data_IF_635279140585
#
_entry.id   IF_635279140585
#
_cell.length_a   1.000
_cell.length_b   1.000
_cell.length_c   1.000
_cell.angle_alpha   90.00
_cell.angle_beta   90.00
_cell.angle_gamma   90.00
#
_symmetry.space_group_name_H-M   'P 1'
#
loop_
_entity.id
_entity.type
_entity.pdbx_description
1 polymer ?
#
# COMPACT_ATOMS: atom_id res chain seq x y z
N UNK A 1 -34.20 -71.29 -17.32
CA UNK A 1 -34.45 -70.27 -16.32
C UNK A 1 -33.61 -70.61 -15.02
N UNK A 2 -32.64 -68.89 -15.08
CA UNK A 2 -31.88 -68.87 -14.30
C UNK A 2 -30.19 -69.30 -14.36
N UNK A 3 -29.09 -68.73 -14.13
CA UNK A 3 -27.76 -69.16 -14.36
C UNK A 3 -27.11 -68.84 -12.92
N UNK A 4 -25.94 -68.62 -12.28
CA UNK A 4 -25.44 -68.92 -10.61
C UNK A 4 -25.14 -68.01 -10.17
N UNK A 5 -25.31 -68.31 -8.70
CA UNK A 5 -24.46 -67.01 -7.69
C UNK A 5 -22.99 -67.74 -7.63
N UNK A 6 -22.24 -67.17 -7.75
CA UNK A 6 -21.00 -66.89 -7.26
C UNK A 6 -19.67 -66.20 -7.50
N UNK A 7 -19.51 -65.04 -6.65
CA UNK A 7 -18.60 -64.29 -6.23
C UNK A 7 -17.57 -63.71 -7.21
N UNK A 8 -17.61 -62.74 -8.07
CA UNK A 8 -16.81 -61.63 -8.51
C UNK A 8 -16.65 -60.08 -7.43
N UNK A 9 -15.31 -59.96 -6.30
CA UNK A 9 -15.32 -58.89 -6.13
C UNK A 9 -14.03 -59.32 -4.95
N UNK A 10 -12.85 -59.23 -5.50
CA UNK A 10 -11.61 -58.46 -4.90
C UNK A 10 -10.85 -57.78 -5.99
N UNK A 11 -10.32 -56.68 -5.37
CA UNK A 11 -9.47 -55.65 -6.05
C UNK A 11 -10.44 -54.22 -6.38
N UNK A 12 -9.98 -53.30 -5.41
CA UNK A 12 -10.45 -51.93 -5.52
C UNK A 12 -10.41 -51.29 -4.20
N UNK A 13 -9.21 -51.32 -3.49
CA UNK A 13 -9.04 -50.12 -2.28
C UNK A 13 -7.64 -49.72 -2.36
N UNK A 14 -7.16 -49.83 -3.08
CA UNK A 14 -5.59 -48.88 -3.19
C UNK A 14 -5.60 -47.55 -4.45
N UNK A 15 -5.49 -46.51 -3.45
CA UNK A 15 -6.22 -45.18 -4.05
C UNK A 15 -6.16 -43.64 -3.40
N UNK A 16 -6.08 -44.53 -1.97
CA UNK A 16 -6.47 -43.26 -0.94
C UNK A 16 -5.20 -43.09 0.06
N UNK A 17 -4.45 -42.84 -0.66
CA UNK A 17 -3.08 -42.16 0.40
C UNK A 17 -2.45 -41.06 -0.41
N UNK A 18 -2.47 -39.93 -1.23
CA UNK A 18 -2.03 -38.89 -1.51
C UNK A 18 -2.35 -37.30 -1.41
N UNK A 19 -3.70 -37.12 -1.39
CA UNK A 19 -3.99 -35.63 -0.43
C UNK A 19 -3.70 -35.31 0.13
N UNK A 20 -1.84 -35.34 0.61
CA UNK A 20 -1.56 -34.97 1.57
C UNK A 20 -2.02 -32.91 0.91
N UNK A 21 -3.12 -32.34 1.70
CA UNK A 21 -3.63 -31.18 1.84
C UNK A 21 -2.04 -30.39 2.09
N UNK A 22 -1.55 -29.68 1.05
CA UNK A 22 -0.22 -29.01 1.81
C UNK A 22 -0.85 -27.56 2.16
N UNK A 23 -0.34 -26.98 3.66
CA UNK A 23 -0.72 -26.29 4.47
C UNK A 23 0.64 -25.13 3.74
N UNK A 24 -0.82 -24.21 3.01
CA UNK A 24 -0.16 -23.03 2.80
C UNK A 24 -0.51 -21.72 3.88
N UNK A 25 -0.83 -22.01 4.72
CA UNK A 25 -1.17 -20.94 5.96
C UNK A 25 -0.01 -20.25 6.22
N UNK A 26 1.43 -20.27 6.28
CA UNK A 26 2.62 -19.45 6.02
C UNK A 26 2.33 -18.44 4.93
N UNK A 27 2.03 -18.93 4.04
CA UNK A 27 2.04 -17.97 2.80
C UNK A 27 0.58 -17.09 2.88
N UNK A 28 -0.44 -17.76 3.47
CA UNK A 28 -1.79 -16.75 3.53
C UNK A 28 -1.79 -16.14 4.66
N UNK A 29 -1.09 -15.80 5.76
CA UNK A 29 -0.76 -14.92 6.96
C UNK A 29 0.36 -14.02 6.01
N UNK A 30 1.46 -14.52 5.69
CA UNK A 30 2.18 -13.52 4.75
C UNK A 30 1.27 -12.53 3.74
N UNK A 31 0.31 -12.94 3.12
CA UNK A 31 -0.13 -12.42 2.04
C UNK A 31 -1.44 -11.33 2.60
N UNK A 32 -1.62 -11.84 3.71
CA UNK A 32 -2.78 -11.18 4.60
C UNK A 32 -2.14 -10.02 5.41
N UNK A 33 -1.01 -10.00 5.64
CA UNK A 33 -0.11 -9.12 6.51
C UNK A 33 0.13 -8.00 5.19
N UNK A 34 1.02 -8.43 3.85
CA UNK A 34 1.28 -7.79 3.09
C UNK A 34 0.02 -6.62 2.50
N UNK A 35 -1.37 -7.09 2.23
CA UNK A 35 -2.57 -6.43 2.10
C UNK A 35 -2.32 -5.28 2.92
N UNK A 36 -2.95 -5.80 4.15
CA UNK A 36 -2.82 -4.49 5.55
C UNK A 36 -1.59 -3.84 5.68
N UNK A 37 -0.55 -4.05 4.92
CA UNK A 37 0.47 -2.74 4.59
C UNK A 37 0.33 -1.96 3.36
N UNK A 38 -0.43 -2.29 2.50
CA UNK A 38 -0.87 -1.57 1.24
C UNK A 38 -2.16 -0.89 1.49
N UNK A 39 -3.33 -1.18 2.23
CA UNK A 39 -4.58 -0.27 2.57
C UNK A 39 -3.66 0.63 3.44
N UNK A 40 -3.03 0.93 4.44
CA UNK A 40 -2.48 1.96 5.57
C UNK A 40 -1.71 2.88 4.02
N UNK A 41 -1.38 2.52 3.25
CA UNK A 41 -0.56 3.43 2.22
C UNK A 41 -1.43 4.38 1.76
N UNK A 42 -2.71 3.91 1.07
CA UNK A 42 -3.57 4.54 0.75
C UNK A 42 -3.87 5.97 1.21
N UNK A 43 -4.29 6.03 2.55
CA UNK A 43 -3.94 7.21 3.41
C UNK A 43 -3.15 8.20 2.83
N UNK A 44 -2.00 7.42 3.04
CA UNK A 44 -0.48 8.31 3.02
C UNK A 44 -0.66 9.22 1.56
N UNK A 45 -0.89 8.65 0.82
CA UNK A 45 -1.49 9.28 -0.64
C UNK A 45 -2.51 10.04 -0.48
N UNK A 46 -3.76 10.13 -0.25
CA UNK A 46 -4.43 11.05 0.32
C UNK A 46 -4.15 12.53 1.00
N UNK A 47 -4.00 12.31 2.01
CA UNK A 47 -2.95 12.95 2.76
C UNK A 47 -2.21 14.00 2.06
N UNK A 48 -0.91 13.58 1.15
CA UNK A 48 -0.43 14.18 0.51
C UNK A 48 -0.83 15.33 -0.47
N UNK A 49 -2.04 15.07 -1.19
CA UNK A 49 -2.69 14.96 -2.11
C UNK A 49 -3.31 16.62 -1.43
N UNK A 50 -4.34 16.22 -0.13
CA UNK A 50 -4.91 17.16 0.65
C UNK A 50 -4.11 18.08 0.82
N UNK A 51 -2.39 17.93 1.23
CA UNK A 51 -1.70 18.54 1.98
C UNK A 51 -1.11 19.42 0.72
N UNK A 52 -1.00 19.48 -0.73
CA UNK A 52 -0.80 20.16 -1.56
C UNK A 52 -2.33 21.40 -1.72
N UNK A 53 -3.24 20.88 -1.84
CA UNK A 53 -4.70 21.55 -1.93
C UNK A 53 -4.67 22.46 -0.48
N UNK A 54 -4.89 22.06 0.37
CA UNK A 54 -4.87 22.83 1.74
C UNK A 54 -3.55 24.23 1.51
N UNK A 55 -2.24 23.87 1.48
CA UNK A 55 -1.58 24.77 1.23
C UNK A 55 -1.33 25.82 0.36
N UNK A 56 -2.32 25.45 -0.56
CA UNK A 56 -2.11 26.88 -1.84
C UNK A 56 -3.33 27.55 -1.75
N UNK A 57 -4.69 26.94 -0.64
CA UNK A 57 -5.94 27.30 0.17
C UNK A 57 -5.18 28.40 1.09
N UNK A 58 -4.61 27.76 1.95
CA UNK A 58 -4.35 28.70 3.12
C UNK A 58 -3.43 29.33 2.92
N UNK A 59 -2.38 29.58 2.13
CA UNK A 59 -1.03 30.25 1.40
C UNK A 59 -2.14 31.75 0.83
N UNK A 60 -3.13 31.51 0.13
CA UNK A 60 -4.20 32.52 -1.11
C UNK A 60 -4.78 33.17 0.47
N UNK A 61 -5.10 32.28 1.42
CA UNK A 61 -5.88 33.67 2.49
C UNK A 61 -4.77 34.82 3.13
N UNK A 62 -3.83 33.65 3.07
CA UNK A 62 -2.48 34.78 3.92
C UNK A 62 -1.84 35.90 3.72
N UNK A 63 -2.55 35.96 2.26
CA UNK A 63 -1.27 37.44 1.25
C UNK A 63 -2.24 38.17 1.96
N UNK A 64 -1.80 39.62 1.23
CA UNK A 64 -2.15 40.90 1.31
C UNK A 64 -3.26 41.41 0.24
N UNK A 65 -3.69 40.38 -0.57
CA UNK A 65 -4.73 40.03 -1.33
C UNK A 65 -6.22 39.42 -1.52
N UNK A 66 -6.74 40.08 -2.02
CA UNK A 66 -8.41 39.65 -1.60
C UNK A 66 -8.27 38.26 -2.03
N UNK A 67 -9.25 37.72 -1.20
CA UNK A 67 -9.45 36.41 -1.64
C UNK A 67 -10.67 35.71 -2.92
N UNK A 68 -9.39 35.45 -4.06
CA UNK A 68 -10.60 34.80 -5.75
C UNK A 68 -10.46 33.56 -5.66
N UNK A 69 -11.39 33.41 -5.40
CA UNK A 69 -11.99 31.41 -5.09
C UNK A 69 -11.85 30.69 -6.32
N UNK A 70 -12.31 31.32 -7.40
CA UNK A 70 -11.64 30.87 -9.35
C UNK A 70 -10.21 30.69 -9.37
N UNK A 71 -9.33 32.49 -9.26
CA UNK A 71 -8.27 32.22 -9.34
C UNK A 71 -7.26 31.38 -8.51
N UNK A 72 -7.97 30.65 -6.97
CA UNK A 72 -7.09 30.03 -6.42
C UNK A 72 -7.49 28.43 -6.60
N UNK A 73 -8.33 28.01 -7.22
CA UNK A 73 -9.09 26.90 -7.86
C UNK A 73 -8.41 26.64 -8.93
N UNK A 74 -8.11 27.74 -10.05
CA UNK A 74 -6.81 26.94 -11.00
C UNK A 74 -5.47 27.24 -10.59
N UNK A 75 -4.91 28.38 -9.64
CA UNK A 75 -4.19 27.73 -8.95
C UNK A 75 -3.23 26.55 -8.54
N UNK A 76 -4.59 25.98 -7.54
CA UNK A 76 -4.46 25.00 -7.26
C UNK A 76 -4.37 23.46 -8.25
N UNK A 77 -5.40 24.12 -9.15
CA UNK A 77 -4.69 22.96 -10.47
C UNK A 77 -3.74 22.69 -10.59
N UNK A 78 -3.18 24.03 -11.24
CA UNK A 78 -1.96 24.01 -11.74
C UNK A 78 -0.84 23.40 -11.15
N UNK A 79 -0.96 23.88 -9.69
CA UNK A 79 0.41 23.49 -8.61
C UNK A 79 0.43 22.22 -8.16
N UNK A 80 -1.10 21.39 -7.96
CA UNK A 80 -1.04 20.04 -7.64
C UNK A 80 -0.86 18.81 -8.68
N UNK A 81 -1.58 19.63 -10.04
CA UNK A 81 -1.36 18.32 -11.46
C UNK A 81 -0.19 17.57 -11.45
N UNK A 82 0.99 18.36 -11.12
CA UNK A 82 2.19 17.27 -11.63
C UNK A 82 2.80 16.60 -10.25
N UNK A 83 1.92 16.91 -9.10
CA UNK A 83 1.93 16.48 -7.76
C UNK A 83 1.14 14.83 -7.88
N UNK A 84 -0.11 15.42 -8.70
CA UNK A 84 -1.22 14.24 -8.79
C UNK A 84 -0.55 13.23 -9.60
N UNK A 85 -0.25 13.38 -10.70
CA UNK A 85 0.32 12.56 -11.67
C UNK A 85 2.10 11.58 -11.19
N UNK A 86 2.97 12.16 -10.05
CA UNK A 86 3.57 11.19 -9.26
C UNK A 86 3.06 10.34 -8.50
N UNK A 87 1.96 11.07 -7.96
CA UNK A 87 1.13 10.26 -6.67
C UNK A 87 0.33 9.05 -7.20
N UNK A 88 0.06 8.95 -8.73
CA UNK A 88 -0.70 8.34 -9.33
C UNK A 88 0.24 6.98 -9.38
N UNK A 89 1.43 7.02 -10.13
CA UNK A 89 2.39 5.91 -10.16
C UNK A 89 2.83 5.58 -8.86
N UNK A 90 2.88 6.17 -7.81
CA UNK A 90 3.41 5.87 -6.53
C UNK A 90 1.61 4.88 -6.14
N UNK A 91 0.36 5.43 -6.18
CA UNK A 91 -0.47 4.52 -6.10
C UNK A 91 -0.36 2.89 -6.81
N UNK A 92 0.03 2.83 -7.92
CA UNK A 92 -0.08 1.83 -8.98
C UNK A 92 1.08 0.69 -8.38
N UNK A 93 2.12 1.64 -7.99
CA UNK A 93 3.22 0.55 -7.15
C UNK A 93 2.35 -0.23 -5.92
N UNK A 94 1.91 0.45 -5.51
CA UNK A 94 1.21 -0.39 -3.88
C UNK A 94 0.31 -1.11 -4.57
N UNK A 95 -0.88 -0.75 -5.76
CA UNK A 95 -1.91 -1.43 -6.02
C UNK A 95 -1.23 -3.16 -6.93
N UNK A 96 0.30 -3.04 -7.66
CA UNK A 96 0.88 -4.07 -7.48
C UNK A 96 1.25 -5.23 -6.30
N UNK A 97 1.20 -4.50 -5.28
CA UNK A 97 2.06 -5.07 -4.24
C UNK A 97 0.81 -5.85 -3.69
N UNK A 98 -0.31 -5.17 -3.88
CA UNK A 98 -1.95 -5.64 -3.08
C UNK A 98 -2.19 -6.76 -3.82
N UNK A 99 -2.30 -6.31 -5.37
CA UNK A 99 -2.39 -7.69 -6.41
C UNK A 99 -1.96 -8.62 -6.10
N UNK A 100 -0.68 -8.76 -6.13
CA UNK A 100 0.68 -9.91 -5.78
C UNK A 100 0.19 -10.86 -4.74
N UNK A 101 0.13 -9.98 -3.23
CA UNK A 101 -0.66 -10.86 -2.03
C UNK A 101 -1.80 -10.92 -2.08
N UNK A 102 -2.94 -10.50 -2.51
CA UNK A 102 -4.41 -10.93 -2.76
C UNK A 102 -4.06 -12.45 -3.86
N UNK A 103 -3.22 -12.61 -4.98
CA UNK A 103 -3.23 -13.49 -5.85
C UNK A 103 -2.13 -14.78 -4.72
N UNK A 104 -1.41 -14.44 -3.68
CA UNK A 104 -0.89 -15.00 -2.90
C UNK A 104 -1.63 -15.66 -1.84
N UNK A 105 -2.76 -15.07 -1.15
CA UNK A 105 -3.74 -16.02 -0.49
C UNK A 105 -4.78 -16.16 -1.02
N UNK A 106 -5.12 -15.92 -2.46
CA UNK A 106 -6.45 -16.88 -3.07
C UNK A 106 -5.38 -18.28 -3.53
N UNK A 107 -4.20 -18.13 -3.90
CA UNK A 107 -3.45 -19.60 -4.26
C UNK A 107 -3.39 -20.33 -2.75
N UNK A 108 -2.85 -19.84 -1.91
CA UNK A 108 -2.61 -20.73 -0.63
C UNK A 108 -4.07 -21.14 0.25
N UNK A 109 -5.08 -20.35 0.04
CA UNK A 109 -6.64 -20.53 0.21
C UNK A 109 -7.88 -21.71 -0.98
N UNK A 110 -6.82 -21.62 -2.25
CA UNK A 110 -7.35 -22.68 -3.31
C UNK A 110 -9.02 -21.74 -4.14
N UNK A 111 -8.37 -20.82 -3.94
CA UNK A 111 -10.02 -19.75 -4.27
C UNK A 111 -9.35 -19.07 -5.06
N UNK A 112 -8.58 -18.98 -6.37
CA UNK A 112 -8.21 -18.67 -7.54
C UNK A 112 -9.62 -18.27 -8.19
N UNK A 113 -10.27 -19.23 -8.66
CA UNK A 113 -11.37 -19.30 -9.63
C UNK A 113 -12.65 -17.86 -9.27
N UNK A 114 -12.66 -17.86 -7.78
CA UNK A 114 -13.65 -16.61 -7.32
C UNK A 114 -12.91 -15.73 -7.61
N UNK A 115 -11.93 -14.96 -7.91
CA UNK A 115 -10.97 -13.90 -7.69
C UNK A 115 -10.74 -13.31 -8.94
N UNK A 116 -11.62 -14.04 -10.21
CA UNK A 116 -11.12 -13.83 -11.65
C UNK A 116 -11.43 -12.50 -12.22
N UNK A 117 -12.77 -12.02 -12.08
CA UNK A 117 -13.35 -11.09 -11.91
C UNK A 117 -12.86 -9.29 -11.79
N UNK A 118 -12.64 -9.74 -10.62
CA UNK A 118 -11.76 -8.62 -9.84
C UNK A 118 -10.44 -8.36 -9.53
N UNK A 119 -9.59 -9.37 -10.29
CA UNK A 119 -7.99 -9.23 -10.76
C UNK A 119 -8.24 -8.67 -12.11
N UNK A 120 -8.86 -9.72 -13.31
CA UNK A 120 -8.56 -8.95 -14.25
C UNK A 120 -8.79 -7.48 -14.64
N UNK A 121 -8.69 -6.80 -14.14
CA UNK A 121 -8.51 -5.03 -14.55
C UNK A 121 -7.16 -4.58 -14.73
N UNK A 122 -6.30 -5.64 -14.91
CA UNK A 122 -4.73 -5.50 -15.22
C UNK A 122 -3.98 -4.33 -15.71
N UNK A 123 -4.51 -4.10 -16.96
CA UNK A 123 -4.40 -4.24 -18.34
C UNK A 123 -4.41 -1.91 -17.83
N UNK A 124 -5.42 -1.82 -17.22
CA UNK A 124 -5.62 -0.16 -17.24
C UNK A 124 -3.88 0.54 -16.46
N UNK A 125 -3.83 -0.13 -15.31
CA UNK A 125 -2.39 0.36 -14.30
C UNK A 125 -0.85 0.23 -14.73
N UNK A 126 -0.84 -0.43 -15.64
CA UNK A 126 0.72 -0.65 -16.75
C UNK A 126 0.96 0.40 -17.52
N UNK A 127 -0.24 1.04 -17.99
CA UNK A 127 -0.17 1.90 -19.25
C UNK A 127 -0.33 3.34 -17.87
N UNK A 128 -0.50 3.41 -16.98
CA UNK A 128 -0.45 4.85 -16.41
C UNK A 128 1.24 5.04 -15.24
N UNK A 129 1.65 3.23 -14.95
CA UNK A 129 3.12 2.95 -14.51
C UNK A 129 4.04 4.07 -16.05
N UNK A 130 3.91 3.72 -16.99
CA UNK A 130 4.82 3.68 -18.28
C UNK A 130 4.35 5.04 -18.43
N UNK A 131 3.18 5.91 -18.66
CA UNK A 131 3.25 6.89 -18.95
C UNK A 131 3.83 8.20 -17.90
N UNK A 132 4.18 7.22 -16.57
CA UNK A 132 4.87 8.24 -15.24
C UNK A 132 6.36 8.56 -15.70
N UNK A 133 6.92 7.92 -16.89
CA UNK A 133 8.44 8.80 -17.21
C UNK A 133 8.76 9.51 -17.30
N UNK A 134 8.38 10.77 -17.41
CA UNK A 134 8.34 12.25 -17.42
C UNK A 134 8.40 13.09 -16.30
N UNK A 135 8.21 12.40 -14.96
CA UNK A 135 8.48 12.81 -13.94
C UNK A 135 9.17 12.22 -12.80
N UNK A 136 10.61 12.49 -12.40
CA UNK A 136 11.60 11.79 -11.22
C UNK A 136 10.84 10.29 -10.88
N UNK A 137 11.55 9.86 -12.40
CA UNK A 137 11.46 8.29 -12.36
C UNK A 137 11.49 7.56 -10.88
N UNK A 138 10.41 7.50 -10.14
CA UNK A 138 10.54 6.45 -8.94
C UNK A 138 10.67 5.60 -8.90
N UNK A 139 11.33 4.97 -10.23
CA UNK A 139 11.71 3.21 -10.69
C UNK A 139 12.90 3.76 -12.31
N UNK A 140 13.69 3.28 -12.19
CA UNK A 140 14.29 3.30 -13.36
C UNK A 140 14.03 2.48 -15.18
N UNK A 141 14.26 2.49 -16.00
CA UNK A 141 13.46 1.26 -16.77
C UNK A 141 13.57 0.09 -16.83
N UNK A 142 14.84 -0.51 -16.22
CA UNK A 142 14.93 -1.81 -15.74
C UNK A 142 13.93 -1.99 -14.62
N UNK A 143 13.61 -1.18 -14.26
CA UNK A 143 12.69 -1.53 -12.18
C UNK A 143 11.52 -1.32 -13.10
N UNK A 144 11.28 -0.82 -13.98
CA UNK A 144 9.86 -0.45 -14.72
C UNK A 144 9.19 -1.96 -15.37
N UNK A 145 10.97 -2.32 -15.91
CA UNK A 145 10.40 -3.42 -16.41
C UNK A 145 10.23 -5.03 -16.06
N UNK A 146 10.87 -5.02 -15.04
CA UNK A 146 10.84 -6.05 -13.76
C UNK A 146 9.35 -5.91 -13.12
N UNK A 147 8.70 -4.42 -12.86
CA UNK A 147 7.54 -4.39 -12.09
C UNK A 147 6.17 -4.76 -13.24
N UNK A 148 6.22 -4.15 -14.48
CA UNK A 148 5.64 -5.18 -15.58
C UNK A 148 5.37 -6.27 -15.93
N UNK A 149 6.38 -7.45 -15.62
CA UNK A 149 6.57 -8.44 -16.30
C UNK A 149 5.91 -9.06 -15.04
N UNK A 150 5.83 -8.99 -13.59
CA UNK A 150 5.71 -9.42 -12.02
C UNK A 150 3.98 -9.30 -12.33
N UNK A 151 3.59 -8.07 -12.59
CA UNK A 151 2.01 -7.23 -13.38
C UNK A 151 1.13 -8.85 -14.37
N UNK A 152 2.12 -9.13 -15.15
CA UNK A 152 2.30 -9.95 -16.25
C UNK A 152 1.67 -11.25 -15.40
N UNK A 153 2.64 -11.56 -15.29
CA UNK A 153 3.20 -13.23 -14.35
C UNK A 153 1.86 -13.22 -13.25
N UNK A 154 1.61 -12.65 -12.44
CA UNK A 154 0.42 -12.35 -11.74
C UNK A 154 -0.67 -12.74 -12.61
N UNK A 155 -1.66 -11.39 -13.46
CA UNK A 155 -1.89 -12.06 -14.40
C UNK A 155 -2.13 -13.76 -14.95
N UNK A 156 -1.47 -14.24 -15.11
CA UNK A 156 -0.90 -15.24 -15.89
C UNK A 156 -1.21 -16.81 -15.04
N UNK A 157 -1.10 -16.66 -14.06
CA UNK A 157 -1.01 -17.61 -12.88
C UNK A 157 -2.47 -17.96 -12.12
N UNK A 158 -2.95 -16.17 -12.32
CA UNK A 158 -4.67 -16.30 -12.29
C UNK A 158 -5.60 -17.29 -13.16
N UNK A 159 -4.64 -17.55 -14.49
CA UNK A 159 -5.63 -17.92 -15.60
C UNK A 159 -5.12 -19.75 -15.40
N UNK A 160 -4.19 -19.92 -15.10
CA UNK A 160 -3.40 -21.57 -15.07
C UNK A 160 -3.83 -21.91 -13.71
N UNK A 161 -4.78 -21.86 -12.56
CA UNK A 161 -5.13 -22.71 -11.89
C UNK A 161 -4.28 -23.55 -11.30
N UNK A 162 -2.64 -23.35 -10.99
CA UNK A 162 -2.09 -24.20 -10.57
C UNK A 162 -1.37 -23.45 -9.09
N UNK A 163 -1.43 -24.19 -8.03
CA UNK A 163 -1.79 -23.52 -6.85
C UNK A 163 0.01 -23.77 -6.53
N UNK A 164 0.36 -24.53 -6.13
CA UNK A 164 1.89 -24.78 -5.90
C UNK A 164 2.94 -24.11 -6.64
N UNK A 165 2.49 -24.24 -8.01
CA UNK A 165 3.39 -23.74 -9.10
C UNK A 165 3.44 -22.04 -8.90
N UNK A 166 2.45 -21.71 -8.97
CA UNK A 166 1.68 -20.20 -8.59
C UNK A 166 2.28 -19.34 -7.75
N UNK A 167 2.34 -20.30 -6.20
CA UNK A 167 3.14 -20.20 -4.98
C UNK A 167 4.46 -19.84 -4.95
N UNK A 168 5.43 -21.00 -5.63
CA UNK A 168 6.57 -20.88 -5.64
C UNK A 168 6.64 -19.56 -7.03
N UNK A 169 6.37 -19.26 -8.57
CA UNK A 169 7.10 -18.67 -9.25
C UNK A 169 6.91 -17.15 -8.75
N UNK A 170 5.68 -16.95 -7.92
CA UNK A 170 5.12 -15.84 -7.20
C UNK A 170 6.09 -15.06 -5.94
N UNK A 171 6.76 -16.50 -5.33
CA UNK A 171 7.61 -16.48 -3.96
C UNK A 171 8.72 -16.11 -4.74
N UNK A 172 9.40 -16.51 -6.19
CA UNK A 172 10.59 -16.41 -6.69
C UNK A 172 10.93 -15.27 -7.49
N UNK A 173 10.15 -14.23 -7.07
CA UNK A 173 9.66 -12.84 -7.61
C UNK A 173 9.97 -11.86 -6.30
N UNK A 174 11.22 -12.38 -5.51
CA UNK A 174 11.25 -11.62 -4.01
C UNK A 174 12.28 -10.15 -4.59
N UNK A 175 12.85 -10.51 -5.98
CA UNK A 175 13.63 -8.97 -6.25
C UNK A 175 12.60 -7.87 -6.87
N UNK A 176 11.58 -8.12 -7.34
CA UNK A 176 10.21 -7.59 -7.78
C UNK A 176 9.61 -6.46 -7.01
N UNK A 177 10.11 -7.68 -5.60
CA UNK A 177 8.94 -6.51 -4.54
C UNK A 177 9.50 -6.14 -3.67
N UNK A 178 11.39 -6.52 -3.63
CA UNK A 178 12.02 -5.54 -3.01
C UNK A 178 12.06 -4.08 -3.68
N UNK A 179 12.66 -3.97 -5.12
CA UNK A 179 12.15 -3.03 -5.92
C UNK A 179 10.97 -2.20 -5.55
N UNK A 180 9.99 -3.01 -5.37
CA UNK A 180 8.65 -1.99 -5.39
C UNK A 180 8.51 -1.87 -3.85
N UNK A 181 8.70 -2.04 -2.64
CA UNK A 181 8.95 -2.13 -1.50
C UNK A 181 9.64 -0.74 -1.02
N UNK A 182 10.90 -1.13 -2.14
CA UNK A 182 11.67 0.00 -1.69
C UNK A 182 11.41 1.00 -2.13
N UNK A 183 10.78 1.50 -3.09
CA UNK A 183 10.14 2.17 -3.89
C UNK A 183 8.99 3.01 -3.02
N UNK A 184 8.25 2.56 -2.49
CA UNK A 184 7.03 2.95 -1.29
C UNK A 184 8.17 3.33 0.04
N UNK A 185 8.97 2.91 -0.03
CA UNK A 185 9.67 3.02 1.54
C UNK A 185 10.27 4.33 1.19
N UNK A 186 11.11 4.59 0.07
CA UNK A 186 11.67 5.57 -1.04
C UNK A 186 10.38 6.95 -0.61
N UNK A 187 9.18 6.64 -1.34
CA UNK A 187 8.20 7.70 -0.92
C UNK A 187 7.69 8.22 0.30
N UNK A 188 7.56 6.94 1.23
CA UNK A 188 7.15 7.50 2.88
C UNK A 188 8.54 8.46 3.04
N UNK A 189 9.81 7.98 3.23
CA UNK A 189 10.75 8.45 3.59
C UNK A 189 11.08 10.26 3.10
N UNK A 190 10.46 10.19 1.76
CA UNK A 190 11.20 11.53 0.98
C UNK A 190 9.82 12.27 1.06
N UNK A 191 9.35 11.83 -0.28
CA UNK A 191 7.90 12.76 -0.45
C UNK A 191 6.81 13.26 0.59
N UNK A 192 6.62 12.38 1.66
CA UNK A 192 5.63 11.90 2.52
C UNK A 192 6.19 12.87 3.70
N UNK A 193 7.66 13.14 4.18
CA UNK A 193 8.30 13.64 4.97
C UNK A 193 8.27 15.00 4.68
N UNK A 194 8.32 15.17 3.34
CA UNK A 194 8.73 16.28 3.29
C UNK A 194 7.17 17.31 3.13
N UNK A 195 6.36 16.50 2.87
CA UNK A 195 5.02 17.34 2.80
C UNK A 195 4.56 17.70 4.11
N UNK A 196 5.10 16.74 5.04
CA UNK A 196 4.94 17.19 6.48
C UNK A 196 5.79 18.41 7.00
N UNK A 197 6.88 18.51 6.45
CA UNK A 197 7.58 19.67 6.63
C UNK A 197 7.11 21.29 6.35
N UNK A 198 6.44 20.88 5.16
CA UNK A 198 6.66 21.98 4.44
C UNK A 198 4.67 22.22 5.12
N UNK A 199 3.70 21.68 5.71
CA UNK A 199 2.88 21.53 6.29
C UNK A 199 3.26 22.35 7.52
N UNK A 200 3.77 21.74 8.30
CA UNK A 200 4.26 22.49 9.49
C UNK A 200 5.01 23.61 9.41
N UNK A 201 6.18 23.98 8.61
CA UNK A 201 6.11 25.55 7.76
C UNK A 201 5.09 26.45 7.92
N UNK A 202 3.91 26.08 7.22
CA UNK A 202 2.83 26.66 6.88
C UNK A 202 1.63 26.87 7.90
N UNK A 203 1.68 25.87 8.83
CA UNK A 203 1.22 26.49 10.14
C UNK A 203 1.89 26.97 10.89
N UNK A 204 3.26 27.30 11.32
CA UNK A 204 3.92 28.06 11.69
C UNK A 204 3.77 29.46 11.27
N UNK A 205 3.83 30.04 9.83
CA UNK A 205 3.58 30.90 9.39
C UNK A 205 2.19 31.55 9.86
N UNK A 206 1.07 30.86 9.59
CA UNK A 206 -0.05 30.85 10.17
C UNK A 206 -0.63 31.65 11.46
N UNK A 207 0.16 30.76 12.39
CA UNK A 207 0.36 31.07 13.81
C UNK A 207 0.64 32.44 14.55
N UNK A 208 1.82 32.99 13.67
CA UNK A 208 2.60 34.31 13.55
C UNK A 208 1.34 35.18 13.15
N UNK A 209 0.97 35.00 11.55
CA UNK A 209 -0.07 35.73 11.27
C UNK A 209 -0.99 36.65 12.00
N UNK A 210 -2.04 35.26 12.58
CA UNK A 210 -2.45 35.26 13.67
C UNK A 210 -2.31 36.14 14.91
N UNK A 211 -1.01 36.17 15.57
CA UNK A 211 -0.77 36.91 16.45
C UNK A 211 -0.45 38.08 16.55
N UNK A 212 -0.65 38.84 14.58
CA UNK A 212 -0.62 40.18 14.43
C UNK A 212 -2.13 40.55 14.31
N UNK A 213 -3.06 39.40 13.99
CA UNK A 213 -4.31 39.96 13.42
C UNK A 213 -5.30 39.92 15.64
N UNK A 214 -4.41 39.41 16.05
CA UNK A 214 -5.20 39.09 17.70
C UNK A 214 -5.52 40.60 18.11
N UNK A 215 -4.26 41.45 17.78
CA UNK A 215 -5.09 43.00 18.30
C UNK A 215 -6.34 43.85 18.01
N UNK A 216 -6.97 43.17 16.85
CA UNK A 216 -8.09 43.66 15.93
C UNK A 216 -9.12 42.47 16.07
N UNK A 217 -9.07 41.20 16.17
CA UNK A 217 -9.85 39.84 16.14
C UNK A 217 -9.11 38.85 17.42
N UNK A 218 -9.36 39.24 18.51
CA UNK A 218 -9.19 38.38 19.62
C UNK A 218 -10.09 37.08 19.43
N UNK A 219 -11.29 37.26 19.66
CA UNK A 219 -12.00 35.98 19.90
C UNK A 219 -11.88 35.11 18.46
N UNK A 220 -11.69 35.47 17.47
CA UNK A 220 -11.19 35.01 15.97
C UNK A 220 -9.97 34.54 15.70
N UNK A 221 -8.83 35.14 16.37
CA UNK A 221 -7.37 34.60 16.64
C UNK A 221 -7.46 33.66 17.54
N UNK A 222 -8.15 33.42 18.23
CA UNK A 222 -8.03 32.24 19.69
C UNK A 222 -7.98 31.22 19.11
N UNK A 223 -9.74 31.38 18.69
CA UNK A 223 -10.24 30.04 17.89
C UNK A 223 -9.29 29.45 16.81
N UNK A 224 -9.38 29.99 15.88
CA UNK A 224 -7.87 29.73 14.74
C UNK A 224 -6.39 29.64 15.33
N UNK A 225 -5.85 29.67 16.60
CA UNK A 225 -5.13 28.73 17.35
C UNK A 225 -5.25 27.97 17.83
N UNK A 226 -6.40 27.61 18.32
CA UNK A 226 -6.86 26.19 19.24
C UNK A 226 -6.67 25.27 18.18
N UNK A 227 -7.43 25.96 16.43
CA UNK A 227 -7.31 24.75 15.79
C UNK A 227 -6.15 24.75 14.73
N UNK A 228 -5.11 25.48 14.93
CA UNK A 228 -3.86 24.83 13.94
C UNK A 228 -2.91 24.48 15.27
N UNK A 229 -3.08 24.09 16.25
CA UNK A 229 -2.57 23.26 17.30
C UNK A 229 -3.10 22.27 17.33
N UNK A 230 -4.45 21.94 16.91
CA UNK A 230 -4.65 20.61 17.04
C UNK A 230 -4.18 19.95 15.35
N UNK A 231 -4.01 20.94 14.16
CA UNK A 231 -3.44 20.42 13.04
C UNK A 231 -2.24 19.85 13.49
N UNK A 232 -1.05 20.34 14.40
CA UNK A 232 0.76 20.11 14.46
C UNK A 232 0.40 19.32 15.47
N UNK A 233 -0.65 19.28 16.08
CA UNK A 233 -0.50 18.02 16.86
C UNK A 233 -0.95 16.39 16.01
N UNK A 234 -1.73 16.54 15.22
CA UNK A 234 -2.40 15.51 13.72
C UNK A 234 -0.87 15.67 13.22
N UNK A 235 -0.19 16.32 12.53
CA UNK A 235 1.08 16.04 11.84
C UNK A 235 1.70 15.43 12.47
N UNK A 236 2.57 16.13 13.95
CA UNK A 236 3.22 14.76 14.60
C UNK A 236 2.59 12.95 14.66
N UNK A 237 1.74 12.90 14.59
CA UNK A 237 1.21 11.37 14.79
C UNK A 237 1.21 11.10 13.02
N UNK A 238 1.17 11.79 11.97
CA UNK A 238 1.27 11.07 10.45
C UNK A 238 2.87 11.25 10.59
N UNK A 239 3.86 11.65 11.32
CA UNK A 239 5.29 11.37 11.05
C UNK A 239 5.35 9.88 11.73
N UNK A 240 4.79 9.65 12.72
CA UNK A 240 5.01 8.23 13.05
C UNK A 240 4.88 7.27 12.44
N UNK A 241 3.88 6.92 11.05
CA UNK A 241 3.52 6.35 10.65
C UNK A 241 4.50 6.29 9.54
N UNK A 242 5.37 7.09 9.12
CA UNK A 242 6.93 6.74 7.76
C UNK A 242 7.28 5.60 8.69
N UNK A 243 7.89 5.78 10.03
CA UNK A 243 9.00 4.53 10.78
C UNK A 243 8.32 3.65 10.71
N UNK A 244 6.88 3.24 11.27
CA UNK A 244 5.96 2.03 11.36
C UNK A 244 6.00 1.66 9.59
N UNK A 245 5.82 2.10 8.67
CA UNK A 245 5.33 1.79 7.42
C UNK A 245 6.75 1.25 7.19
N UNK A 246 8.09 1.71 7.46
CA UNK A 246 9.40 1.51 6.93
C UNK A 246 9.88 0.31 7.33
N UNK A 247 9.55 0.30 8.87
CA UNK A 247 9.38 -1.04 9.50
C UNK A 247 8.83 -2.20 9.42
N UNK A 248 7.63 -2.05 8.86
CA UNK A 248 6.75 -3.23 8.24
C UNK A 248 7.08 -3.71 7.28
N UNK A 249 7.10 -3.15 6.06
CA UNK A 249 7.85 -2.99 4.81
C UNK A 249 9.50 -3.70 4.30
N UNK A 250 10.24 -3.23 5.82
CA UNK A 250 11.43 -4.14 6.07
C UNK A 250 10.87 -5.58 6.62
N UNK A 251 10.10 -5.58 7.06
CA UNK A 251 9.54 -7.17 7.42
C UNK A 251 8.86 -8.20 6.55
N UNK A 252 8.57 -7.34 5.60
CA UNK A 252 7.58 -7.85 4.46
C UNK A 252 8.82 -8.57 3.62
N UNK A 253 10.25 -7.73 3.35
CA UNK A 253 11.20 -8.53 2.62
C UNK A 253 11.93 -9.12 3.70
N UNK A 254 11.97 -9.55 4.33
CA UNK A 254 12.42 -10.46 5.65
C UNK A 254 11.97 -11.56 5.35
N UNK A 255 10.43 -11.69 5.52
CA UNK A 255 9.31 -12.59 5.73
C UNK A 255 9.35 -13.55 4.36
N UNK A 256 9.32 -12.73 2.87
CA UNK A 256 9.59 -12.99 1.59
C UNK A 256 10.42 -14.05 1.09
N UNK A 257 11.74 -13.31 1.80
CA UNK A 257 13.37 -14.04 1.49
C UNK A 257 12.94 -15.62 2.16
N UNK A 258 12.51 -15.24 3.71
CA UNK A 258 12.25 -16.62 4.82
C UNK A 258 11.46 -17.87 4.39
N UNK A 259 10.17 -17.26 3.68
CA UNK A 259 9.45 -17.88 3.18
C UNK A 259 9.84 -18.78 1.95
N UNK A 260 10.90 -17.64 0.84
CA UNK A 260 11.37 -18.57 -0.44
C UNK A 260 12.28 -19.68 0.36
N UNK A 261 13.18 -19.51 1.38
CA UNK A 261 14.24 -20.46 1.58
C UNK A 261 13.92 -21.25 2.52
N UNK A 262 13.08 -21.23 3.16
CA UNK A 262 12.24 -22.45 4.19
C UNK A 262 11.48 -23.14 4.04
N UNK A 263 11.12 -24.28 4.63
CA UNK A 263 9.90 -25.09 4.75
C UNK A 263 9.23 -24.34 5.58
N UNK A 264 7.38 -25.12 4.89
CA UNK A 264 6.15 -24.34 5.53
C UNK A 264 5.88 -24.44 6.91
N UNK A 265 6.91 -25.62 7.63
CA UNK A 265 7.40 -26.44 8.69
C UNK A 265 8.26 -25.97 10.03
N UNK A 266 9.21 -24.76 9.06
CA UNK A 266 9.86 -24.28 9.48
C UNK A 266 9.91 -23.01 11.23
N UNK A 267 10.24 -23.41 12.01
CA UNK A 267 9.77 -22.24 12.99
C UNK A 267 10.39 -21.40 13.19
N UNK A 268 11.31 -21.15 12.52
CA UNK A 268 11.92 -19.97 12.34
C UNK A 268 11.40 -18.66 11.06
N UNK A 269 10.76 -19.76 10.14
CA UNK A 269 9.36 -19.02 9.48
C UNK A 269 8.48 -18.59 10.22
N UNK A 270 7.42 -19.45 11.17
CA UNK A 270 6.92 -19.00 11.77
C UNK A 270 7.33 -17.56 12.43
N UNK A 271 8.29 -17.53 13.49
CA UNK A 271 8.77 -16.47 14.52
C UNK A 271 8.85 -15.21 13.22
N UNK A 272 8.97 -15.38 12.17
CA UNK A 272 9.71 -14.47 11.07
C UNK A 272 7.90 -13.85 11.03
N UNK A 273 7.28 -15.10 10.18
CA UNK A 273 5.41 -14.32 10.22
C UNK A 273 4.92 -13.32 11.46
N UNK A 274 5.32 -13.81 12.45
CA UNK A 274 4.90 -13.41 14.14
C UNK A 274 5.62 -12.10 14.27
N UNK A 275 6.82 -11.83 13.88
CA UNK A 275 7.41 -10.24 13.90
C UNK A 275 6.80 -9.34 12.96
N UNK A 276 6.42 -9.98 11.20
CA UNK A 276 6.19 -9.12 10.35
C UNK A 276 4.57 -9.01 10.72
N UNK A 277 3.53 -9.98 11.18
CA UNK A 277 2.39 -9.40 11.85
C UNK A 277 2.33 -8.16 13.22
N UNK A 278 3.28 -8.34 14.09
CA UNK A 278 3.64 -7.29 15.36
C UNK A 278 3.97 -6.20 14.29
N UNK A 279 4.38 -6.11 13.17
CA UNK A 279 4.84 -4.37 12.53
C UNK A 279 4.05 -4.33 12.15
N UNK A 280 2.94 -4.56 11.43
CA UNK A 280 1.80 -4.62 10.96
C UNK A 280 0.70 -3.89 11.74
N UNK A 281 0.48 -4.12 12.59
CA UNK A 281 -0.56 -4.13 14.02
C UNK A 281 0.12 -2.98 14.20
N UNK A 282 1.29 -2.66 14.33
CA UNK A 282 1.86 -1.11 15.02
C UNK A 282 1.43 -0.38 13.53
N UNK A 283 1.93 -0.82 12.71
CA UNK A 283 1.69 0.69 11.49
C UNK A 283 -0.06 0.71 11.57
N UNK A 284 -1.12 -0.04 11.97
CA UNK A 284 -2.34 -0.32 11.68
C UNK A 284 -2.59 0.69 13.14
N UNK A 285 -2.48 0.67 14.12
CA UNK A 285 -2.40 1.13 15.01
C UNK A 285 -2.24 3.06 14.83
N UNK A 286 -0.78 3.11 14.28
CA UNK A 286 -0.44 4.30 14.18
C UNK A 286 -1.55 5.07 13.03
N UNK A 287 -1.05 4.43 11.94
CA UNK A 287 -2.43 4.88 10.72
C UNK A 287 -3.98 5.05 11.58
N UNK A 288 -4.42 4.28 12.50
CA UNK A 288 -5.81 4.83 12.93
C UNK A 288 -5.45 6.59 13.21
N UNK A 289 -4.76 7.16 14.00
CA UNK A 289 -4.87 7.76 14.30
C UNK A 289 -4.60 9.01 13.08
N UNK A 290 -4.90 8.67 11.62
CA UNK A 290 -4.78 9.72 10.41
C UNK A 290 -5.88 10.58 10.55
N UNK A 291 -7.05 10.48 11.41
CA UNK A 291 -8.05 11.04 11.09
C UNK A 291 -8.00 12.49 10.67
N UNK A 292 -8.63 13.49 9.49
CA UNK A 292 -8.12 14.55 9.93
C UNK A 292 -9.54 15.17 11.02
N UNK A 293 -9.28 16.43 11.53
CA UNK A 293 -9.98 17.54 11.56
C UNK A 293 -10.26 18.39 10.44
N UNK A 294 -11.94 18.26 9.69
CA UNK A 294 -12.28 19.41 8.48
C UNK A 294 -12.26 20.47 9.10
N UNK A 295 -11.74 21.30 7.99
CA UNK A 295 -11.80 22.73 8.62
C UNK A 295 -13.33 23.52 8.07
#
# INVERSE_FOLDING_TARGET
MRQPMTTICACLLIGGMSSACKNFTPVDKFAGQTVAITEVFKPMLTHSMNSCTNNVRRNSIITDRPYLAQETEQDLVRRCQAYATQLAGTAELNDVLKRYAEVLAALANDKLANYKDEIGALGGSLDALQQSHGMTPVLDAGQLDKVTRLSTLISQIVTQQRQQSGINELLAREEDIYIISNALKKYAQQNYQANLHDEGLTLASLNRSLDNAAAREPVASNYLKAKLYLDGRQLQERGKVIDAYIAAMTELQNSLSTLRAKSMKDPALERQLDIFAKQVDTLQKQAANYSPSPW
#
